data_IF_194622660682
#
_entry.id   IF_194622660682
#
_cell.length_a   1.000
_cell.length_b   1.000
_cell.length_c   1.000
_cell.angle_alpha   90.00
_cell.angle_beta   90.00
_cell.angle_gamma   90.00
#
_symmetry.space_group_name_H-M   'P 1'
#
loop_
_entity.id
_entity.type
_entity.pdbx_description
1 polymer ?
#
# COMPACT_ATOMS: atom_id res chain seq x y z
N UNK A 1 -14.05 -8.47 -1.83
CA UNK A 1 -12.88 -9.36 -1.88
C UNK A 1 -12.30 -9.85 -3.74
N UNK A 2 -10.57 -9.61 -3.43
CA UNK A 2 -9.92 -9.75 -4.19
C UNK A 2 -9.61 -8.43 -5.49
N UNK A 3 -8.52 -8.27 -5.65
CA UNK A 3 -7.45 -7.35 -6.66
C UNK A 3 -6.02 -6.37 -6.11
N UNK A 4 -5.81 -7.87 -5.14
CA UNK A 4 -4.35 -8.18 -5.19
C UNK A 4 -3.17 -8.31 -6.23
N UNK A 5 -3.27 -7.69 -7.41
CA UNK A 5 -2.73 -8.73 -8.40
C UNK A 5 -1.85 -8.07 -9.59
N UNK A 6 -0.57 -8.57 -9.61
CA UNK A 6 0.45 -7.92 -10.35
C UNK A 6 1.06 -6.52 -10.16
N UNK A 7 2.34 -6.70 -9.60
CA UNK A 7 3.78 -6.75 -10.23
C UNK A 7 5.00 -7.45 -9.77
N UNK A 8 4.91 -9.09 -9.77
CA UNK A 8 5.94 -10.12 -9.84
C UNK A 8 6.73 -10.27 -10.70
N UNK A 9 8.11 -9.47 -10.87
CA UNK A 9 9.08 -10.00 -11.71
C UNK A 9 10.36 -10.25 -11.40
N UNK A 10 10.71 -11.73 -10.84
CA UNK A 10 11.15 -12.78 -11.10
C UNK A 10 12.26 -12.68 -12.68
N UNK A 11 13.05 -12.69 -12.00
CA UNK A 11 14.58 -13.87 -12.49
C UNK A 11 15.84 -12.91 -12.29
N UNK A 12 16.49 -13.70 -11.57
CA UNK A 12 17.01 -15.22 -11.15
C UNK A 12 17.75 -15.58 -12.26
N UNK A 13 19.45 -15.90 -11.99
CA UNK A 13 20.33 -16.65 -12.30
C UNK A 13 20.89 -16.27 -13.88
N UNK A 14 21.82 -15.78 -14.46
CA UNK A 14 22.62 -16.14 -15.64
C UNK A 14 24.18 -16.76 -14.60
N UNK A 15 23.81 -17.66 -14.63
CA UNK A 15 25.24 -19.02 -14.54
C UNK A 15 24.65 -20.28 -15.16
N UNK A 16 25.68 -19.80 -16.64
CA UNK A 16 25.84 -21.26 -17.31
C UNK A 16 26.41 -20.53 -18.37
N UNK A 17 27.74 -21.03 -18.76
CA UNK A 17 28.12 -21.84 -18.56
C UNK A 17 29.05 -21.86 -20.11
N UNK A 18 30.77 -22.04 -20.16
CA UNK A 18 31.30 -22.79 -21.20
C UNK A 18 32.62 -22.59 -21.14
N UNK A 19 33.52 -23.05 -22.01
CA UNK A 19 34.18 -24.71 -21.54
C UNK A 19 35.96 -24.50 -20.86
N UNK A 20 36.25 -25.03 -19.89
CA UNK A 20 37.70 -25.24 -19.42
C UNK A 20 38.69 -25.74 -20.50
N UNK A 21 39.91 -25.37 -20.79
CA UNK A 21 40.75 -25.69 -21.11
C UNK A 21 41.19 -26.66 -20.05
N UNK A 22 41.87 -27.67 -20.65
CA UNK A 22 42.80 -29.24 -19.35
C UNK A 22 44.44 -28.60 -19.24
N UNK A 23 44.82 -27.95 -18.52
CA UNK A 23 46.03 -27.64 -18.21
C UNK A 23 45.70 -28.55 -16.65
N UNK A 24 47.38 -29.29 -16.05
CA UNK A 24 47.14 -29.53 -14.95
C UNK A 24 47.63 -28.19 -14.08
N UNK A 25 46.38 -28.54 -13.03
CA UNK A 25 46.37 -27.40 -11.90
C UNK A 25 47.07 -27.94 -10.52
N UNK A 26 48.21 -27.07 -10.85
CA UNK A 26 49.30 -26.96 -9.18
C UNK A 26 48.55 -27.15 -7.94
N UNK A 27 49.31 -28.11 -7.06
CA UNK A 27 48.37 -28.14 -5.78
C UNK A 27 47.90 -26.78 -5.24
N UNK A 28 47.04 -26.59 -4.88
CA UNK A 28 46.25 -25.21 -4.27
C UNK A 28 46.72 -25.13 -2.58
N UNK A 29 47.51 -24.55 -2.57
CA UNK A 29 47.80 -24.47 -1.24
C UNK A 29 46.07 -23.63 -0.76
N UNK A 30 45.53 -24.42 -0.14
CA UNK A 30 44.15 -24.20 0.38
C UNK A 30 43.90 -22.92 1.76
N UNK A 31 43.83 -21.45 1.63
CA UNK A 31 44.05 -20.63 3.16
C UNK A 31 42.95 -21.44 3.52
N UNK A 32 42.78 -21.74 4.52
CA UNK A 32 42.05 -21.19 5.80
C UNK A 32 41.58 -20.11 5.45
N UNK A 33 40.35 -19.74 5.03
CA UNK A 33 39.94 -18.32 4.92
C UNK A 33 38.93 -18.44 6.24
N UNK A 34 38.73 -18.19 7.27
CA UNK A 34 37.98 -18.70 8.09
C UNK A 34 36.65 -17.77 7.65
N UNK A 35 35.23 -18.38 7.70
CA UNK A 35 34.24 -18.48 7.22
C UNK A 35 33.84 -16.85 7.85
N UNK A 36 32.41 -16.08 6.62
CA UNK A 36 32.38 -14.48 6.83
C UNK A 36 31.50 -14.75 8.12
N UNK A 37 31.72 -14.13 9.49
CA UNK A 37 30.86 -14.09 10.38
C UNK A 37 29.12 -13.42 10.13
N UNK A 38 27.95 -14.36 10.68
CA UNK A 38 26.91 -13.97 9.73
C UNK A 38 26.53 -12.71 9.95
N UNK A 39 25.84 -11.99 9.37
CA UNK A 39 26.03 -10.59 9.37
C UNK A 39 24.66 -10.35 10.83
N UNK A 40 24.83 -9.37 11.94
CA UNK A 40 24.46 -8.89 13.15
C UNK A 40 22.72 -8.97 12.58
N UNK A 41 22.00 -9.49 13.62
CA UNK A 41 20.45 -9.22 13.45
C UNK A 41 20.26 -7.77 12.98
N UNK A 42 19.33 -7.31 12.68
CA UNK A 42 18.55 -6.26 12.16
C UNK A 42 18.19 -5.64 13.53
N UNK A 43 18.42 -4.30 13.89
CA UNK A 43 17.98 -3.29 14.87
C UNK A 43 16.62 -3.57 15.27
N UNK A 44 15.58 -3.77 16.13
CA UNK A 44 14.52 -3.70 16.42
C UNK A 44 14.29 -2.29 16.26
N UNK A 45 12.89 -2.48 15.59
CA UNK A 45 12.41 -0.94 14.78
C UNK A 45 11.66 -0.16 16.06
N UNK A 46 11.93 0.42 16.29
CA UNK A 46 11.34 1.46 17.25
C UNK A 46 10.80 2.07 16.55
N UNK A 47 9.59 2.69 17.44
CA UNK A 47 8.82 3.87 17.17
C UNK A 47 9.50 5.44 16.74
N UNK A 48 9.74 5.70 15.76
CA UNK A 48 10.69 6.87 15.32
C UNK A 48 9.67 8.02 16.65
N UNK A 49 10.75 8.29 17.63
CA UNK A 49 10.13 9.23 18.61
C UNK A 49 8.38 9.28 19.01
N UNK A 50 8.88 7.92 20.23
CA UNK A 50 7.14 7.90 20.80
C UNK A 50 6.69 9.25 21.56
N UNK A 51 7.68 9.81 22.53
CA UNK A 51 6.97 10.49 22.72
C UNK A 51 6.33 12.18 22.12
N UNK A 52 7.26 12.31 21.10
CA UNK A 52 6.96 13.36 19.67
C UNK A 52 5.28 12.70 19.42
N UNK A 53 4.86 11.31 19.62
CA UNK A 53 4.29 10.91 18.95
C UNK A 53 3.11 11.14 19.97
N UNK A 54 3.14 11.31 21.21
CA UNK A 54 1.66 11.11 22.19
C UNK A 54 1.38 12.48 22.51
N UNK A 55 2.54 13.57 22.11
CA UNK A 55 2.24 15.11 22.07
C UNK A 55 1.23 14.92 20.34
N UNK A 56 1.80 14.71 19.99
CA UNK A 56 1.07 14.70 18.09
C UNK A 56 -0.70 13.89 18.67
N UNK A 57 -0.70 13.15 19.05
CA UNK A 57 -1.65 12.73 19.05
C UNK A 57 -2.75 13.03 19.86
N UNK A 58 -2.17 13.70 21.16
CA UNK A 58 -3.10 14.55 22.22
C UNK A 58 -3.09 15.69 21.34
N UNK A 59 -3.35 16.78 20.81
CA UNK A 59 -3.05 18.08 20.25
C UNK A 59 -3.82 17.91 19.01
N UNK A 60 -3.84 16.75 17.94
CA UNK A 60 -4.69 16.90 17.32
C UNK A 60 -6.00 15.48 17.49
N UNK A 61 -6.38 15.02 18.82
CA UNK A 61 -7.34 13.72 18.49
C UNK A 61 -8.43 14.32 18.66
N UNK A 62 -9.02 15.70 18.78
CA UNK A 62 -10.54 16.11 18.41
C UNK A 62 -10.61 16.02 17.02
N UNK A 63 -10.03 15.79 16.10
CA UNK A 63 -10.26 15.94 14.79
C UNK A 63 -9.53 14.73 14.10
N UNK A 64 -8.50 14.47 14.56
CA UNK A 64 -7.83 13.18 13.74
C UNK A 64 -7.80 11.81 14.81
N UNK A 65 -8.13 10.62 14.30
CA UNK A 65 -7.74 9.41 14.92
C UNK A 65 -6.57 9.07 14.48
N UNK A 66 -5.30 9.04 15.20
CA UNK A 66 -4.03 8.71 14.90
C UNK A 66 -3.52 7.31 15.15
N UNK A 67 -2.57 6.47 14.01
CA UNK A 67 -2.78 5.44 14.57
C UNK A 67 -1.26 5.65 13.46
N UNK A 68 -0.38 4.10 14.30
CA UNK A 68 1.12 4.09 13.60
C UNK A 68 1.06 2.36 13.92
N UNK A 69 2.08 2.07 12.59
CA UNK A 69 2.91 0.80 11.95
C UNK A 69 4.56 0.94 12.32
N UNK A 70 4.77 -0.12 12.64
CA UNK A 70 5.98 -0.17 12.78
C UNK A 70 7.16 -0.49 11.79
N UNK A 71 6.02 -1.75 10.83
CA UNK A 71 6.44 -2.46 9.65
C UNK A 71 6.77 -1.92 8.20
N UNK A 72 5.98 -0.42 8.37
CA UNK A 72 5.67 0.35 6.91
C UNK A 72 6.31 1.41 6.78
N UNK A 73 6.86 1.19 5.60
CA UNK A 73 7.45 2.65 4.75
C UNK A 73 7.02 4.54 5.70
N UNK A 74 5.86 4.35 5.85
CA UNK A 74 4.75 5.38 6.43
C UNK A 74 4.14 4.86 7.71
N UNK A 75 4.73 5.01 8.46
CA UNK A 75 4.31 4.51 9.93
C UNK A 75 3.66 5.52 10.46
N UNK A 76 2.94 6.85 9.94
CA UNK A 76 2.29 7.35 10.94
C UNK A 76 1.05 7.72 9.94
N UNK A 77 -0.29 7.64 10.49
CA UNK A 77 -1.50 7.16 9.63
C UNK A 77 -2.30 7.84 10.58
N UNK A 78 -3.08 8.52 10.17
CA UNK A 78 -4.43 9.48 10.21
C UNK A 78 -5.62 9.67 9.54
N UNK A 79 -6.45 9.46 10.28
CA UNK A 79 -7.92 9.40 9.85
C UNK A 79 -8.73 10.31 10.19
N UNK A 80 -9.68 11.56 9.76
CA UNK A 80 -10.68 12.41 10.15
C UNK A 80 -11.61 11.81 10.46
N UNK A 81 -12.20 12.69 11.89
CA UNK A 81 -13.08 11.65 12.66
C UNK A 81 -14.23 12.26 11.95
N UNK A 82 -14.55 13.14 11.14
CA UNK A 82 -15.78 13.55 10.48
C UNK A 82 -15.53 13.61 8.95
N UNK A 83 -14.76 12.54 8.89
CA UNK A 83 -14.55 12.27 7.18
C UNK A 83 -13.63 11.23 6.88
N UNK A 84 -14.42 9.88 7.16
CA UNK A 84 -14.07 8.47 7.89
C UNK A 84 -12.99 8.54 6.37
N UNK A 85 -13.13 8.63 4.70
CA UNK A 85 -12.18 8.57 3.96
C UNK A 85 -11.09 9.89 3.81
N UNK A 86 -10.81 10.83 4.51
CA UNK A 86 -9.52 11.62 4.66
C UNK A 86 -8.49 10.90 5.44
N UNK A 87 -7.92 10.22 4.71
CA UNK A 87 -6.66 9.65 5.13
C UNK A 87 -5.35 9.75 5.11
N UNK A 88 -4.50 10.62 5.64
CA UNK A 88 -2.94 10.55 5.67
C UNK A 88 -2.16 9.46 6.17
N UNK A 89 -0.94 9.32 5.48
CA UNK A 89 -0.06 8.55 5.41
C UNK A 89 1.37 9.00 5.37
N UNK A 90 2.31 9.24 6.40
CA UNK A 90 3.66 9.60 6.72
C UNK A 90 4.65 8.96 6.50
N UNK A 91 6.37 8.96 6.34
CA UNK A 91 7.17 8.88 6.44
C UNK A 91 8.14 9.50 7.61
N UNK A 92 7.57 10.81 7.63
CA UNK A 92 8.19 11.55 8.55
C UNK A 92 7.32 12.08 9.77
N UNK A 93 7.66 12.56 10.62
CA UNK A 93 6.74 13.00 11.54
C UNK A 93 6.84 14.90 11.60
N UNK A 94 7.61 15.26 11.17
CA UNK A 94 7.22 16.55 11.27
C UNK A 94 6.27 17.02 9.71
N UNK A 95 6.56 16.30 8.38
CA UNK A 95 5.54 16.36 7.73
C UNK A 95 4.53 15.86 7.94
N UNK A 96 4.03 14.97 8.95
CA UNK A 96 3.03 14.32 8.87
C UNK A 96 2.28 15.69 10.07
N UNK A 97 2.83 16.23 11.02
CA UNK A 97 2.28 17.30 11.59
C UNK A 97 2.06 18.33 10.83
N UNK A 98 2.44 18.95 10.02
CA UNK A 98 2.19 19.88 9.12
C UNK A 98 0.96 19.40 8.06
N UNK A 99 1.02 18.71 7.94
CA UNK A 99 -0.04 18.08 7.26
C UNK A 99 -1.54 17.92 8.04
N UNK A 100 -1.55 17.51 9.35
CA UNK A 100 -2.55 17.51 9.96
C UNK A 100 -3.07 18.90 10.60
N UNK A 101 -2.40 19.79 10.39
CA UNK A 101 -2.09 21.22 10.61
C UNK A 101 -3.06 21.80 9.99
N UNK A 102 -2.76 21.75 8.09
CA UNK A 102 -3.44 22.68 7.49
C UNK A 102 -4.40 21.95 6.36
N UNK A 103 -4.98 20.63 6.83
CA UNK A 103 -5.95 19.99 6.26
C UNK A 103 -7.16 20.65 6.72
N UNK A 104 -8.08 20.66 6.01
CA UNK A 104 -9.17 21.15 6.24
C UNK A 104 -10.00 20.33 5.31
N UNK A 105 -11.73 19.85 5.82
CA UNK A 105 -11.87 18.78 5.00
C UNK A 105 -12.71 19.01 4.07
N UNK A 106 -12.72 18.83 2.60
CA UNK A 106 -13.37 19.74 2.01
C UNK A 106 -14.84 19.23 2.55
N UNK A 107 -15.73 20.87 1.69
CA UNK A 107 -16.91 21.51 2.75
C UNK A 107 -18.17 20.59 1.80
N UNK A 108 -17.78 19.75 0.26
CA UNK A 108 -18.66 19.38 -0.65
C UNK A 108 -17.69 18.27 -1.34
N UNK A 109 -18.19 17.16 -1.46
CA UNK A 109 -17.49 16.23 -2.38
C UNK A 109 -18.22 16.41 -3.68
N UNK A 110 -17.31 17.14 -4.77
CA UNK A 110 -18.03 17.18 -6.30
C UNK A 110 -18.56 15.73 -6.58
N UNK A 111 -19.97 15.41 -6.69
CA UNK A 111 -20.05 13.93 -7.50
C UNK A 111 -19.84 14.40 -9.43
N UNK A 112 -19.01 13.96 -9.26
CA UNK A 112 -18.50 13.22 -10.77
C UNK A 112 -18.75 11.98 -11.33
N UNK A 113 -19.20 11.20 -11.04
CA UNK A 113 -19.90 10.19 -11.66
C UNK A 113 -21.23 9.60 -11.30
N UNK A 114 -22.16 10.55 -11.94
CA UNK A 114 -23.57 9.98 -11.12
C UNK A 114 -24.25 10.00 -12.14
N UNK A 115 -24.40 10.84 -13.40
CA UNK A 115 -25.21 10.88 -14.47
C UNK A 115 -25.15 9.91 -15.66
N UNK A 116 -23.83 9.35 -15.63
CA UNK A 116 -23.81 7.93 -16.91
C UNK A 116 -24.23 6.90 -16.41
N UNK A 117 -23.80 6.55 -15.17
CA UNK A 117 -24.33 5.62 -14.06
C UNK A 117 -25.61 4.89 -14.02
N UNK A 118 -26.35 6.37 -13.98
CA UNK A 118 -28.16 6.46 -13.17
C UNK A 118 -28.83 6.01 -15.11
N UNK A 119 -27.55 7.05 -16.05
CA UNK A 119 -28.86 6.91 -17.36
C UNK A 119 -28.53 5.37 -17.62
N UNK A 120 -27.55 4.49 -17.27
CA UNK A 120 -27.28 3.31 -18.07
C UNK A 120 -27.90 2.24 -17.25
N UNK A 121 -28.26 2.82 -15.70
CA UNK A 121 -28.95 1.89 -15.08
C UNK A 121 -30.61 1.87 -15.01
N UNK A 122 -30.64 3.04 -15.62
CA UNK A 122 -31.99 3.67 -16.34
C UNK A 122 -32.57 3.02 -17.51
N UNK A 123 -31.51 2.85 -18.45
CA UNK A 123 -31.84 1.93 -19.81
C UNK A 123 -31.72 0.71 -19.79
N UNK A 124 -31.13 0.09 -18.43
CA UNK A 124 -31.08 -1.46 -18.27
C UNK A 124 -32.28 -1.71 -17.61
N UNK A 125 -33.15 -0.95 -16.51
CA UNK A 125 -34.20 -1.10 -16.05
C UNK A 125 -35.22 -0.87 -17.15
N UNK A 126 -34.95 -0.09 -18.39
CA UNK A 126 -36.39 0.40 -19.16
C UNK A 126 -36.25 -1.11 -20.20
N UNK A 127 -35.03 -1.64 -20.39
CA UNK A 127 -34.78 -2.54 -21.09
C UNK A 127 -35.24 -4.06 -20.90
N UNK A 128 -35.07 -3.88 -19.26
CA UNK A 128 -35.44 -5.01 -18.21
C UNK A 128 -37.42 -4.96 -18.73
N UNK A 129 -38.09 -3.74 -18.54
CA UNK A 129 -39.24 -3.41 -18.26
C UNK A 129 -39.75 -4.33 -19.96
N UNK A 130 -39.59 -3.65 -20.64
CA UNK A 130 -39.77 -4.00 -22.45
C UNK A 130 -39.53 -5.53 -22.51
N UNK A 131 -38.60 -6.13 -22.02
CA UNK A 131 -38.20 -7.84 -22.06
C UNK A 131 -39.44 -8.19 -21.11
N UNK A 132 -40.14 -7.63 -20.07
CA UNK A 132 -41.15 -8.39 -18.76
C UNK A 132 -42.27 -8.11 -20.10
N UNK A 133 -42.86 -7.14 -20.43
CA UNK A 133 -43.95 -7.18 -21.36
C UNK A 133 -44.30 -8.05 -22.55
N UNK A 134 -42.63 -7.98 -22.87
CA UNK A 134 -42.61 -9.10 -24.54
C UNK A 134 -43.43 -10.89 -24.33
N UNK A 135 -43.05 -11.04 -22.76
CA UNK A 135 -43.55 -12.68 -22.60
C UNK A 135 -45.59 -12.54 -22.89
N UNK A 136 -45.42 -13.54 -24.16
CA UNK A 136 -46.93 -13.82 -24.31
C UNK A 136 -47.52 -14.75 -23.57
N UNK A 137 -48.43 -13.25 -22.78
CA UNK A 137 -49.56 -14.44 -21.96
C UNK A 137 -49.73 -15.69 -23.24
N UNK A 138 -49.67 -16.97 -23.15
CA UNK A 138 -50.34 -17.75 -24.06
C UNK A 138 -51.40 -17.78 -23.43
N UNK A 139 -52.66 -17.80 -23.97
CA UNK A 139 -54.01 -18.30 -23.70
C UNK A 139 -54.02 -19.44 -24.09
#
# INVERSE_FOLDING_TARGET
MGLFSLLLLVFAALARGGPSPSGPVPPAHRVDVPAPAPPPPPPPRRIPDHYGWCVLAERYAHKWELTYDYDVVMPYRARHRGQPDLVFAASDRELFEVMLSVAEPPSRVRRYVVEAEERQRAEELAALNDLVFMAPTGG
#
